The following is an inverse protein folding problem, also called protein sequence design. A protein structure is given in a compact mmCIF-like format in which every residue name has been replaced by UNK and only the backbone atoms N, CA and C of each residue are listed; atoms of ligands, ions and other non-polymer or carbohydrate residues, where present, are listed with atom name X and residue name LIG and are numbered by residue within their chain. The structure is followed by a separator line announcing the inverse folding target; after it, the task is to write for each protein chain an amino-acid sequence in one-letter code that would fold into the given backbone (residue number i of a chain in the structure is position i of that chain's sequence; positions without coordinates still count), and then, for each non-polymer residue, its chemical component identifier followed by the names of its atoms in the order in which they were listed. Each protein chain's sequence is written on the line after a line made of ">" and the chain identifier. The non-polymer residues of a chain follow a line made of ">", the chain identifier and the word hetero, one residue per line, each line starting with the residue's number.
data_IF_903853290535
#
_entry.id   IF_903853290535
#
_cell.length_a   1.000
_cell.length_b   1.000
_cell.length_c   1.000
_cell.angle_alpha   90.00
_cell.angle_beta   90.00
_cell.angle_gamma   90.00
#
_symmetry.space_group_name_H-M   'P 1'
#
loop_
_entity.id
_entity.type
_entity.pdbx_description
1 polymer ?
#
# COMPACT_ATOMS: atom_id res chain seq x y z
N UNK A 1 -31.96 6.30 0.04
CA UNK A 1 -31.43 7.08 1.21
C UNK A 1 -30.69 6.14 1.40
N UNK A 2 -29.77 6.78 2.06
CA UNK A 2 -28.51 5.86 2.61
C UNK A 2 -28.32 5.36 3.70
N UNK A 3 -27.65 4.28 3.95
CA UNK A 3 -27.35 2.91 4.83
C UNK A 3 -26.26 2.60 5.10
N UNK A 4 -26.41 2.46 6.12
CA UNK A 4 -24.60 1.28 6.81
C UNK A 4 -25.17 0.20 6.47
N UNK A 5 -24.06 -0.81 6.07
CA UNK A 5 -24.93 -2.33 5.96
C UNK A 5 -22.95 -2.97 6.30
N UNK A 6 -23.27 -4.26 6.13
CA UNK A 6 -22.23 -5.25 6.33
C UNK A 6 -22.22 -6.15 4.39
N UNK A 7 -21.53 -5.71 3.55
CA UNK A 7 -21.69 -6.10 2.40
C UNK A 7 -20.89 -7.33 2.23
N UNK A 8 -21.52 -8.47 1.44
CA UNK A 8 -20.93 -9.74 1.23
C UNK A 8 -20.21 -9.44 -0.07
N UNK A 9 -19.01 -10.76 0.16
CA UNK A 9 -17.98 -10.33 -0.54
C UNK A 9 -18.36 -10.22 -2.22
N UNK A 10 -19.36 -10.59 -2.56
CA UNK A 10 -19.74 -10.53 -4.36
C UNK A 10 -19.59 -8.59 -4.66
N UNK A 11 -20.42 -8.18 -3.47
CA UNK A 11 -20.61 -6.86 -3.51
C UNK A 11 -19.57 -5.74 -3.32
N UNK A 12 -18.67 -6.38 -2.54
CA UNK A 12 -17.12 -5.59 -2.73
C UNK A 12 -16.59 -6.30 -3.57
N UNK A 13 -16.50 -7.20 -4.20
CA UNK A 13 -15.62 -7.57 -5.59
C UNK A 13 -16.60 -6.55 -6.68
N UNK A 14 -17.51 -6.43 -6.44
CA UNK A 14 -18.37 -5.52 -7.21
C UNK A 14 -17.97 -4.51 -7.12
N UNK A 15 -17.48 -3.52 -6.15
CA UNK A 15 -17.25 -2.23 -6.12
C UNK A 15 -16.04 -2.12 -6.21
N UNK A 16 -15.37 -3.18 -6.23
CA UNK A 16 -13.66 -2.86 -6.33
C UNK A 16 -13.29 -3.01 -8.11
N UNK A 17 -14.11 -3.78 -8.57
CA UNK A 17 -14.00 -3.50 -10.00
C UNK A 17 -14.42 -2.20 -10.75
N UNK A 18 -15.06 -1.66 -10.34
CA UNK A 18 -15.26 -0.44 -10.86
C UNK A 18 -13.98 0.61 -11.21
N UNK A 19 -12.96 0.49 -9.86
CA UNK A 19 -11.75 1.38 -9.61
C UNK A 19 -10.83 0.40 -9.26
N UNK A 20 -10.32 -0.49 -9.81
CA UNK A 20 -9.58 -1.52 -9.45
C UNK A 20 -7.97 -1.33 -8.73
N UNK A 21 -7.84 -0.12 -9.31
CA UNK A 21 -6.47 0.69 -8.96
C UNK A 21 -6.17 1.17 -7.89
N UNK A 22 -7.40 1.97 -7.44
CA UNK A 22 -7.80 2.99 -5.93
C UNK A 22 -8.21 2.08 -5.16
N UNK A 23 -8.94 0.66 -5.56
CA UNK A 23 -9.32 -0.38 -4.63
C UNK A 23 -8.48 -1.82 -4.46
N UNK A 24 -7.74 -1.68 -4.98
CA UNK A 24 -6.72 -2.84 -4.86
C UNK A 24 -6.77 -3.80 -3.35
N UNK A 25 -6.45 -2.56 -2.74
CA UNK A 25 -6.13 -2.99 -1.24
C UNK A 25 -7.01 -3.80 -0.81
N UNK A 26 -8.46 -3.13 -0.86
CA UNK A 26 -9.62 -3.35 -0.06
C UNK A 26 -10.34 -4.99 -0.87
N UNK A 27 -9.84 -4.83 -2.56
CA UNK A 27 -10.20 -6.17 -2.93
C UNK A 27 -9.20 -7.29 -2.68
N UNK A 28 -7.87 -7.34 -2.46
CA UNK A 28 -7.17 -8.09 -1.88
C UNK A 28 -7.40 -8.58 -0.74
N UNK A 29 -7.68 -7.44 0.52
CA UNK A 29 -7.86 -7.84 1.57
C UNK A 29 -9.15 -8.62 1.91
N UNK A 30 -10.15 -8.40 1.30
CA UNK A 30 -11.78 -9.03 1.05
C UNK A 30 -11.42 -10.46 0.58
N UNK A 31 -10.87 -10.16 -0.40
CA UNK A 31 -10.00 -12.55 -0.93
C UNK A 31 -9.87 -13.16 -0.02
N UNK A 32 -8.93 -12.54 0.82
CA UNK A 32 -8.03 -12.97 1.73
C UNK A 32 -8.67 -13.14 2.74
N UNK A 33 -10.31 -12.94 2.91
CA UNK A 33 -10.88 -12.73 3.98
C UNK A 33 -10.40 -12.44 5.37
N UNK A 34 -9.89 -10.78 5.41
CA UNK A 34 -8.95 -10.43 6.40
C UNK A 34 -9.86 -8.76 6.68
N UNK A 35 -9.79 -8.59 8.19
CA UNK A 35 -10.94 -7.87 8.91
C UNK A 35 -12.04 -7.62 8.24
N UNK A 36 -12.79 -6.68 8.83
CA UNK A 36 -14.22 -5.97 8.92
C UNK A 36 -14.14 -5.11 7.58
N UNK A 37 -15.61 -5.56 6.89
CA UNK A 37 -16.31 -4.41 6.06
C UNK A 37 -17.28 -3.76 5.91
N UNK A 38 -17.49 -2.38 6.47
CA UNK A 38 -18.54 -1.61 6.39
C UNK A 38 -19.12 -0.70 4.85
N UNK A 39 -20.12 -0.97 4.37
CA UNK A 39 -20.35 -0.68 3.08
C UNK A 39 -21.53 1.15 3.57
N UNK A 40 -21.20 1.89 2.73
CA UNK A 40 -22.63 2.57 2.47
C UNK A 40 -23.00 2.51 0.80
N UNK A 41 -24.57 1.93 1.29
CA UNK A 41 -25.60 1.85 0.25
C UNK A 41 -26.58 2.79 0.01
N UNK A 42 -26.69 3.26 -1.19
CA UNK A 42 -27.60 4.70 -1.63
C UNK A 42 -28.24 3.67 -2.88
N UNK A 43 -29.93 3.75 -2.53
CA UNK A 43 -30.83 2.87 -3.26
C UNK A 43 -30.57 1.03 -3.38
N UNK A 44 -30.30 0.78 -2.99
CA UNK A 44 -29.36 -0.48 -2.90
C UNK A 44 -28.37 -0.73 -3.57
N UNK A 45 -27.57 0.07 -4.04
CA UNK A 45 -26.49 -0.08 -4.50
C UNK A 45 -25.08 0.44 -3.82
N UNK A 46 -24.15 0.15 -3.56
CA UNK A 46 -22.98 0.47 -2.93
C UNK A 46 -22.44 1.14 -3.40
N UNK A 47 -22.35 2.27 -2.12
CA UNK A 47 -21.26 3.69 -3.06
C UNK A 47 -20.67 3.99 -2.31
N UNK A 48 -19.85 3.45 -1.20
CA UNK A 48 -19.12 3.08 -0.28
C UNK A 48 -18.39 2.38 0.41
N UNK A 49 -17.37 1.79 1.00
CA UNK A 49 -16.82 1.06 1.27
C UNK A 49 -15.76 1.41 2.12
N UNK A 50 -15.30 1.12 3.32
CA UNK A 50 -14.59 0.73 4.44
C UNK A 50 -14.24 -0.30 5.26
N UNK A 51 -12.69 -0.51 4.87
CA UNK A 51 -12.03 -1.62 5.53
C UNK A 51 -11.79 -1.59 7.17
N UNK A 52 -12.58 -2.05 8.05
CA UNK A 52 -12.46 -1.80 9.72
C UNK A 52 -11.08 -2.33 9.82
N UNK A 53 -9.70 -1.67 10.34
CA UNK A 53 -9.00 -3.30 11.15
C UNK A 53 -7.80 -2.21 12.03
N UNK A 54 -6.67 -2.48 12.15
CA UNK A 54 -5.81 -1.51 12.87
C UNK A 54 -5.86 -0.26 11.88
N UNK A 55 -6.26 -0.11 10.69
CA UNK A 55 -5.97 0.74 10.01
C UNK A 55 -7.46 1.09 9.11
N UNK A 56 -7.82 2.13 8.83
CA UNK A 56 -9.38 2.26 8.48
C UNK A 56 -8.74 2.74 6.66
N UNK A 57 -9.75 2.48 5.84
CA UNK A 57 -9.23 2.56 4.34
C UNK A 57 -10.66 2.82 4.14
N UNK A 58 -11.18 3.84 3.75
CA UNK A 58 -12.54 4.48 3.10
C UNK A 58 -12.10 4.66 1.77
N UNK A 59 -13.18 4.68 0.98
CA UNK A 59 -13.15 4.56 -0.90
C UNK A 59 -15.01 4.43 -1.50
N UNK A 60 -14.86 5.19 -2.26
CA UNK A 60 -16.25 5.98 -2.71
C UNK A 60 -16.80 6.86 -2.04
N UNK A 61 -17.84 7.48 -2.08
CA UNK A 61 -18.90 8.51 -1.78
C UNK A 61 -19.63 8.50 -0.83
N UNK A 62 -19.33 9.48 -0.10
CA UNK A 62 -20.22 9.60 1.32
C UNK A 62 -19.77 8.81 2.50
N UNK A 63 -18.16 9.16 2.46
CA UNK A 63 -17.31 8.31 3.68
C UNK A 63 -17.16 9.19 4.68
N UNK A 64 -18.03 10.37 5.06
CA UNK A 64 -17.75 11.01 6.37
C UNK A 64 -19.06 9.84 7.15
N UNK A 65 -19.80 9.34 6.33
CA UNK A 65 -20.54 8.02 7.23
C UNK A 65 -19.77 7.37 8.29
N UNK A 66 -18.40 7.03 7.89
CA UNK A 66 -17.67 5.99 8.04
C UNK A 66 -16.91 6.48 9.46
N UNK A 67 -17.25 7.67 9.95
CA UNK A 67 -16.60 8.13 10.99
C UNK A 67 -17.29 8.00 12.22
N UNK A 68 -18.61 7.55 12.39
CA UNK A 68 -19.70 6.56 13.70
C UNK A 68 -18.69 5.62 13.88
N UNK A 69 -18.25 5.06 12.95
CA UNK A 69 -18.19 3.05 13.50
C UNK A 69 -17.45 3.34 14.63
N UNK A 70 -17.63 2.09 15.46
CA UNK A 70 -16.90 2.06 16.79
C UNK A 70 -15.61 1.69 16.57
N UNK A 71 -14.88 1.49 15.69
CA UNK A 71 -13.43 1.24 14.87
C UNK A 71 -12.67 2.09 14.47
N UNK A 72 -13.04 3.08 14.53
CA UNK A 72 -12.62 4.25 14.01
C UNK A 72 -12.20 5.07 15.14
N UNK A 73 -12.17 5.13 16.34
CA UNK A 73 -11.07 5.69 17.54
C UNK A 73 -10.47 4.78 17.83
N UNK A 74 -9.92 3.91 17.78
CA UNK A 74 -9.00 2.70 17.35
C UNK A 74 -7.36 2.76 16.07
N UNK A 75 -8.33 3.36 15.06
CA UNK A 75 -7.25 3.55 14.03
C UNK A 75 -6.03 4.12 14.09
N UNK A 76 -4.80 3.37 13.99
CA UNK A 76 -3.73 4.08 13.49
C UNK A 76 -3.42 4.93 12.99
N UNK A 77 -3.51 4.69 11.18
CA UNK A 77 -3.88 5.25 10.35
C UNK A 77 -5.47 5.51 9.48
N UNK A 78 -5.65 6.11 9.10
CA UNK A 78 -6.51 6.09 7.86
C UNK A 78 -5.90 6.47 6.55
N UNK A 79 -6.64 5.90 5.17
CA UNK A 79 -5.92 6.09 3.92
C UNK A 79 -6.35 5.51 2.98
N UNK A 80 -6.66 6.24 1.51
CA UNK A 80 -7.12 6.01 0.79
C UNK A 80 -7.10 7.13 -0.20
N UNK A 81 -8.15 7.12 -1.40
CA UNK A 81 -7.93 8.13 -1.94
C UNK A 81 -8.85 9.63 -1.14
N UNK A 82 -7.97 10.54 -1.68
CA UNK A 82 -7.99 11.94 -1.00
C UNK A 82 -9.27 12.91 -0.70
N UNK A 83 -9.97 12.62 -1.58
CA UNK A 83 -11.21 13.00 -1.06
C UNK A 83 -12.57 11.94 -0.12
N UNK A 84 -11.80 11.00 -0.42
CA UNK A 84 -12.82 9.98 0.47
C UNK A 84 -12.16 10.29 2.00
N UNK A 85 -11.10 9.95 2.36
CA UNK A 85 -10.36 10.71 3.74
C UNK A 85 -10.70 11.62 4.06
N UNK A 86 -11.01 13.08 2.99
CA UNK A 86 -11.07 14.08 3.63
C UNK A 86 -12.58 14.14 3.56
N UNK A 87 -13.49 13.75 3.22
CA UNK A 87 -14.67 13.28 3.51
C UNK A 87 -15.39 12.47 5.26
N UNK A 88 -14.07 11.55 5.12
CA UNK A 88 -14.47 10.94 6.42
C UNK A 88 -13.59 11.76 7.68
N UNK A 89 -12.38 12.49 7.34
CA UNK A 89 -11.89 13.40 8.20
C UNK A 89 -12.87 14.47 8.92
N UNK A 90 -13.24 15.23 7.74
CA UNK A 90 -14.62 16.18 7.86
C UNK A 90 -15.69 16.03 9.06
N UNK A 91 -16.05 14.81 8.92
CA UNK A 91 -16.94 14.00 9.97
C UNK A 91 -16.68 13.93 11.14
N UNK A 92 -15.61 13.16 11.27
CA UNK A 92 -14.42 12.58 12.24
C UNK A 92 -13.54 13.97 13.25
N UNK A 93 -13.67 14.97 12.62
CA UNK A 93 -13.16 16.35 13.62
C UNK A 93 -13.97 16.21 15.07
N UNK A 94 -13.21 16.39 15.93
CA UNK A 94 -13.41 16.45 17.21
C UNK A 94 -14.23 15.41 17.63
N UNK A 95 -14.14 14.48 17.25
CA UNK A 95 -14.73 13.00 17.64
C UNK A 95 -13.32 12.23 17.84
N UNK A 96 -12.50 11.97 17.06
CA UNK A 96 -10.68 11.45 16.97
C UNK A 96 -10.06 12.47 17.03
N UNK A 97 -8.26 12.29 17.83
CA UNK A 97 -7.70 13.01 18.48
C UNK A 97 -7.19 13.78 17.37
N UNK A 98 -6.38 14.67 17.25
CA UNK A 98 -5.84 15.50 15.69
C UNK A 98 -4.54 14.52 15.07
N UNK A 99 -4.71 14.09 13.87
CA UNK A 99 -3.41 13.59 13.88
C UNK A 99 -1.98 13.90 14.17
N UNK A 100 -1.02 13.33 13.99
CA UNK A 100 -0.06 13.79 14.60
C UNK A 100 0.86 13.74 13.09
N UNK A 101 0.50 13.36 12.32
CA UNK A 101 0.45 12.99 10.60
C UNK A 101 -0.39 13.56 9.54
N UNK A 102 -0.49 14.51 8.87
CA UNK A 102 -1.54 14.85 7.87
C UNK A 102 -0.94 14.46 6.15
N UNK A 103 -0.69 13.71 5.68
CA UNK A 103 -0.43 13.44 4.17
C UNK A 103 -1.18 13.70 3.31
N UNK A 104 -1.60 15.10 3.19
CA UNK A 104 -2.26 14.71 1.70
C UNK A 104 -1.57 14.64 0.34
N UNK A 105 -2.06 14.43 -0.49
CA UNK A 105 -1.64 14.59 -2.25
C UNK A 105 -0.73 13.77 -2.67
N UNK A 106 -0.53 12.41 -1.68
CA UNK A 106 0.08 11.29 -2.11
C UNK A 106 -0.29 10.52 -3.55
N UNK A 107 0.86 10.73 -4.53
CA UNK A 107 0.77 10.73 -5.80
C UNK A 107 0.60 9.18 -5.71
N UNK A 108 -0.51 8.30 -6.71
CA UNK A 108 -0.86 7.15 -6.81
C UNK A 108 -0.10 6.66 -8.42
N UNK A 109 0.92 5.89 -8.53
CA UNK A 109 1.74 5.93 -10.08
C UNK A 109 1.28 4.31 -10.31
N UNK A 110 0.92 4.35 -11.83
CA UNK A 110 0.34 3.19 -12.14
C UNK A 110 1.83 2.75 -13.68
N UNK A 111 1.71 1.53 -13.63
CA UNK A 111 2.74 1.38 -14.70
C UNK A 111 1.78 -0.18 -15.68
N UNK A 112 1.44 0.11 -17.20
CA UNK A 112 0.32 -0.90 -17.58
C UNK A 112 1.74 -1.67 -18.63
N UNK A 113 2.70 -1.03 -19.38
CA UNK A 113 3.61 -1.40 -20.04
C UNK A 113 4.52 -1.92 -19.80
N UNK A 114 5.43 -2.73 -20.14
CA UNK A 114 6.72 -3.25 -19.33
C UNK A 114 8.00 -2.79 -19.83
N UNK A 115 8.22 -1.86 -18.64
CA UNK A 115 9.30 -1.16 -18.73
C UNK A 115 10.91 -1.58 -19.89
N UNK A 116 11.67 -1.17 -20.19
CA UNK A 116 13.34 -1.35 -20.17
C UNK A 116 13.69 -2.10 -19.42
N UNK A 117 14.53 -3.73 -19.79
CA UNK A 117 15.53 -4.46 -18.73
C UNK A 117 16.03 -3.20 -17.70
N UNK A 118 16.33 -4.04 -16.52
CA UNK A 118 17.16 -3.17 -15.43
C UNK A 118 18.50 -3.98 -14.97
N UNK A 119 18.60 -5.10 -15.70
CA UNK A 119 19.75 -5.70 -15.90
C UNK A 119 20.07 -6.41 -14.58
N UNK A 120 19.23 -7.04 -13.90
CA UNK A 120 19.74 -7.02 -11.80
C UNK A 120 19.52 -8.44 -11.83
N UNK A 121 20.28 -9.02 -10.48
CA UNK A 121 19.63 -10.15 -10.23
C UNK A 121 18.63 -9.93 -9.53
N UNK A 122 17.47 -9.34 -9.26
CA UNK A 122 16.58 -9.85 -8.82
C UNK A 122 15.43 -10.83 -8.78
N UNK A 123 15.53 -11.31 -7.60
CA UNK A 123 14.41 -12.43 -7.67
C UNK A 123 13.44 -12.44 -6.16
N UNK A 124 12.40 -13.34 -6.20
CA UNK A 124 11.79 -13.17 -5.23
C UNK A 124 12.41 -14.10 -3.84
N UNK A 125 11.93 -13.47 -2.56
CA UNK A 125 12.58 -13.84 -1.43
C UNK A 125 12.37 -15.24 -1.16
N UNK A 126 13.20 -16.05 -0.45
CA UNK A 126 12.57 -16.88 0.32
C UNK A 126 12.85 -17.33 1.73
N UNK A 127 13.20 -18.17 2.49
CA UNK A 127 12.98 -17.99 4.09
C UNK A 127 14.58 -17.99 3.91
N UNK A 128 15.52 -18.09 2.96
CA UNK A 128 17.08 -18.15 3.74
C UNK A 128 17.52 -16.63 3.29
N UNK A 129 16.58 -15.44 2.89
CA UNK A 129 16.86 -14.41 2.74
C UNK A 129 16.35 -13.44 4.16
N UNK A 130 15.88 -13.82 4.74
CA UNK A 130 15.07 -13.39 6.07
C UNK A 130 15.69 -12.99 6.48
N UNK A 131 16.96 -13.18 7.56
CA UNK A 131 18.21 -12.76 8.36
C UNK A 131 18.83 -11.61 7.76
N UNK A 132 18.73 -11.62 6.00
CA UNK A 132 19.28 -10.45 5.01
C UNK A 132 17.71 -9.38 5.20
N UNK A 133 16.97 -9.56 5.05
CA UNK A 133 15.46 -8.90 4.99
C UNK A 133 15.38 -7.60 5.86
N UNK A 134 14.74 -8.60 6.94
CA UNK A 134 14.60 -8.31 8.58
C UNK A 134 15.15 -6.70 8.97
N UNK A 135 16.43 -6.34 8.58
CA UNK A 135 17.07 -5.12 8.73
C UNK A 135 16.79 -4.07 7.87
N UNK A 136 16.62 -4.26 6.83
CA UNK A 136 16.48 -3.83 5.37
C UNK A 136 14.80 -3.24 5.80
N UNK A 137 13.95 -4.15 6.21
CA UNK A 137 12.44 -3.63 5.94
C UNK A 137 12.42 -2.81 7.67
N UNK A 138 13.30 -3.02 8.59
CA UNK A 138 12.69 -2.14 9.59
C UNK A 138 13.83 -0.94 9.11
N UNK A 139 14.69 -0.56 8.56
CA UNK A 139 15.22 0.47 8.40
C UNK A 139 14.06 1.11 7.15
N UNK A 140 13.47 0.63 5.98
CA UNK A 140 12.44 1.18 5.19
C UNK A 140 11.72 2.06 6.01
N UNK A 141 11.07 0.98 6.78
CA UNK A 141 10.12 1.07 8.00
C UNK A 141 10.09 2.60 8.69
N UNK A 142 11.23 2.52 9.53
CA UNK A 142 11.93 3.88 10.13
C UNK A 142 12.14 4.92 9.43
N UNK A 143 12.14 4.71 7.98
CA UNK A 143 12.81 6.04 7.24
C UNK A 143 10.76 6.55 6.88
N UNK A 144 10.14 5.92 6.79
CA UNK A 144 9.26 5.82 6.38
C UNK A 144 8.04 6.48 7.49
N UNK A 145 7.83 6.19 8.38
CA UNK A 145 7.03 6.41 9.99
C UNK A 145 8.29 7.31 11.44
N UNK A 146 9.16 7.18 11.14
CA UNK A 146 10.02 7.62 11.78
C UNK A 146 10.02 6.92 13.40
N UNK A 147 9.65 5.31 12.93
CA UNK A 147 9.89 4.62 14.18
C UNK A 147 10.23 3.38 13.98
N UNK A 148 11.71 2.64 14.25
CA UNK A 148 11.99 1.56 14.28
C UNK A 148 10.83 0.30 15.14
N UNK A 149 10.74 -0.83 14.08
CA UNK A 149 9.47 -1.80 14.60
C UNK A 149 10.08 -2.42 15.74
N UNK A 150 11.70 -2.93 15.29
CA UNK A 150 12.54 -3.98 16.06
C UNK A 150 12.45 -3.27 17.73
N UNK A 151 12.21 -1.79 17.96
CA UNK A 151 12.14 -1.46 19.19
C UNK A 151 11.04 -1.45 19.86
N UNK A 152 10.00 -1.61 19.11
CA UNK A 152 8.60 -1.98 19.67
C UNK A 152 8.06 -3.21 19.76
N UNK A 153 8.15 -3.81 19.14
CA UNK A 153 7.41 -5.40 18.80
C UNK A 153 8.50 -6.24 17.82
N UNK A 154 9.81 -6.32 18.02
CA UNK A 154 10.57 -6.94 17.16
C UNK A 154 9.97 -8.56 16.88
N UNK A 155 9.23 -9.10 17.73
CA UNK A 155 8.65 -10.74 17.34
C UNK A 155 7.45 -10.60 16.56
N UNK A 156 6.67 -9.98 16.34
CA UNK A 156 5.38 -9.59 15.40
C UNK A 156 5.84 -9.08 14.19
N UNK A 157 6.92 -7.89 14.07
CA UNK A 157 7.55 -7.62 13.21
C UNK A 157 8.28 -8.91 11.85
N UNK A 158 9.23 -9.44 12.75
CA UNK A 158 9.87 -10.37 12.04
C UNK A 158 8.54 -11.89 11.60
N UNK A 159 7.74 -11.99 12.53
CA UNK A 159 6.33 -13.05 11.97
C UNK A 159 6.09 -12.15 10.72
N UNK A 160 5.88 -11.30 11.18
CA UNK A 160 5.45 -10.10 9.52
C UNK A 160 6.00 -10.10 8.65
N UNK A 161 7.48 -10.45 8.73
CA UNK A 161 8.55 -10.36 7.12
C UNK A 161 8.61 -11.52 6.65
N UNK A 162 8.49 -12.82 7.63
CA UNK A 162 8.20 -14.35 7.51
C UNK A 162 6.83 -14.51 6.63
N UNK A 163 5.67 -14.18 7.25
CA UNK A 163 4.65 -14.42 6.36
C UNK A 163 4.59 -13.66 4.65
N UNK A 164 5.26 -12.53 5.12
CA UNK A 164 5.28 -11.28 3.23
C UNK A 164 6.45 -12.46 2.37
N UNK A 165 7.34 -12.99 3.08
CA UNK A 165 8.39 -13.69 1.93
C UNK A 165 7.46 -15.19 1.50
N UNK A 166 6.91 -16.14 2.88
CA UNK A 166 5.73 -16.98 2.56
C UNK A 166 4.71 -16.80 1.53
N UNK A 167 4.11 -16.09 1.14
CA UNK A 167 2.88 -15.00 0.45
C UNK A 167 3.42 -15.04 -0.68
N UNK A 168 4.82 -14.52 -0.70
CA UNK A 168 5.68 -14.39 -2.16
C UNK A 168 5.73 -13.43 -2.34
N UNK A 169 5.64 -12.59 -1.57
CA UNK A 169 5.00 -10.90 -2.01
C UNK A 169 6.20 -9.88 -1.40
N UNK A 170 7.34 -10.07 -1.80
CA UNK A 170 8.88 -9.97 -1.44
C UNK A 170 9.91 -9.96 -2.61
N UNK A 171 10.66 -9.31 -2.78
CA UNK A 171 11.73 -9.68 -3.85
C UNK A 171 12.94 -8.78 -3.37
N UNK A 172 14.17 -9.41 -4.04
CA UNK A 172 15.38 -8.44 -3.42
C UNK A 172 16.20 -8.73 -4.75
N UNK A 173 17.30 -7.86 -4.83
CA UNK A 173 18.54 -8.06 -5.49
C UNK A 173 19.58 -7.65 -4.09
N UNK A 174 20.62 -8.74 -4.40
CA UNK A 174 21.79 -8.64 -3.82
C UNK A 174 23.16 -9.06 -4.40
N UNK A 175 24.30 -8.86 -4.05
CA UNK A 175 25.51 -9.37 -4.61
C UNK A 175 26.76 -9.33 -2.96
N UNK A 176 27.31 -10.44 -3.59
CA UNK A 176 28.33 -10.88 -2.64
C UNK A 176 27.87 -10.67 -0.77
N UNK A 177 26.11 -11.58 -0.18
CA UNK A 177 25.36 -11.22 0.56
C UNK A 177 25.02 -10.04 0.83
N UNK A 178 25.44 -8.48 -0.13
CA UNK A 178 24.80 -7.37 0.62
C UNK A 178 23.85 -7.57 -0.50
N UNK A 179 21.99 -6.79 0.74
CA UNK A 179 21.46 -6.15 0.27
C UNK A 179 21.29 -5.00 -0.57
N UNK A 180 21.08 -4.90 -1.67
CA UNK A 180 21.33 -3.72 -2.74
C UNK A 180 19.68 -2.54 -3.12
N UNK A 181 18.50 -3.82 -2.93
CA UNK A 181 17.01 -3.39 -3.75
C UNK A 181 16.68 -4.65 -3.16
N UNK A 182 15.32 -3.57 -2.22
CA UNK A 182 14.09 -5.05 -2.16
C UNK A 182 12.72 -3.92 -2.60
N UNK A 183 11.74 -4.64 -2.37
CA UNK A 183 10.59 -4.35 -2.27
C UNK A 183 9.42 -5.36 -2.16
N UNK A 184 8.27 -4.81 -1.37
CA UNK A 184 7.20 -5.52 -1.16
C UNK A 184 5.76 -5.78 -1.79
N UNK A 185 5.11 -6.42 -1.95
CA UNK A 185 3.63 -5.88 -2.08
C UNK A 185 2.59 -5.95 -1.42
N UNK A 186 2.03 -4.71 -0.74
CA UNK A 186 1.01 -4.59 -0.07
C UNK A 186 -0.14 -5.37 -0.29
N UNK A 187 -1.00 -5.23 -1.65
CA UNK A 187 -1.56 -5.77 -2.30
C UNK A 187 -1.46 -6.52 -3.55
N UNK A 188 -2.52 -7.26 -3.72
CA UNK A 188 -2.49 -8.44 -5.11
C UNK A 188 -3.63 -8.76 -5.48
N UNK A 189 -4.13 -8.84 -6.72
CA UNK A 189 -5.15 -8.54 -7.44
C UNK A 189 -5.28 -8.81 -8.59
N UNK A 190 -5.93 -10.27 -9.12
CA UNK A 190 -6.43 -10.19 -10.80
C UNK A 190 -5.74 -9.28 -11.62
N UNK A 191 -6.45 -7.77 -10.72
CA UNK A 191 -6.19 -6.45 -11.79
C UNK A 191 -4.88 -5.58 -11.77
N UNK A 192 -4.17 -5.72 -10.51
CA UNK A 192 -3.27 -5.13 -10.48
C UNK A 192 -2.30 -5.54 -8.61
N UNK A 193 -1.07 -5.16 -9.09
CA UNK A 193 -0.12 -5.42 -7.71
C UNK A 193 0.34 -4.15 -7.00
N UNK A 194 0.05 -3.62 -5.66
CA UNK A 194 0.05 -2.40 -5.23
C UNK A 194 1.77 -2.78 -4.73
N UNK A 195 3.04 -2.16 -4.78
CA UNK A 195 3.86 -1.70 -4.34
C UNK A 195 4.18 -0.98 -3.07
N UNK A 196 4.99 -1.26 -2.01
CA UNK A 196 5.77 -0.99 -0.51
C UNK A 196 6.40 -1.07 -0.51
N UNK A 197 7.13 -0.47 0.13
CA UNK A 197 8.59 -1.03 1.22
C UNK A 197 10.03 -1.19 -0.31
N UNK A 198 9.44 0.43 -0.69
CA UNK A 198 10.91 0.19 -2.03
C UNK A 198 11.85 0.64 -1.75
N UNK A 199 13.09 0.15 -1.39
CA UNK A 199 13.97 0.39 -0.53
C UNK A 199 15.63 0.02 -0.94
N UNK A 200 16.79 0.96 -1.04
CA UNK A 200 17.92 0.83 -1.19
C UNK A 200 18.94 1.36 -0.23
N UNK A 201 20.00 0.03 -0.12
CA UNK A 201 20.77 0.51 0.64
C UNK A 201 21.73 1.64 0.49
N UNK A 202 21.65 2.66 1.47
CA UNK A 202 22.37 3.97 1.72
C UNK A 202 23.53 4.47 1.04
N UNK A 203 24.35 3.07 1.46
CA UNK A 203 25.81 3.44 0.53
C UNK A 203 25.81 3.08 -0.77
N UNK A 204 24.62 2.48 -1.75
CA UNK A 204 24.78 2.58 -3.28
C UNK A 204 23.45 3.76 -3.42
N UNK A 205 23.12 4.30 -2.49
CA UNK A 205 21.91 5.18 -3.52
C UNK A 205 22.37 6.62 -4.47
N UNK A 206 22.06 6.63 -5.21
CA UNK A 206 21.86 7.83 -6.11
C UNK A 206 22.72 7.28 -7.84
N UNK A 207 23.00 5.78 -7.82
CA UNK A 207 23.31 5.32 -8.34
C UNK A 207 22.54 4.50 -9.74
N UNK A 208 21.10 4.99 -9.38
CA UNK A 208 20.36 3.98 -10.02
C UNK A 208 19.48 2.73 -10.21
N UNK A 209 20.24 2.38 -8.75
CA UNK A 209 19.75 0.83 -8.39
C UNK A 209 18.61 0.76 -7.98
N UNK A 210 17.91 1.90 -7.73
CA UNK A 210 16.16 2.11 -7.50
C UNK A 210 15.35 1.82 -8.86
N UNK A 211 16.05 2.46 -9.65
CA UNK A 211 14.91 2.46 -11.25
C UNK A 211 15.66 0.83 -12.28
N UNK A 212 16.83 0.50 -11.89
CA UNK A 212 16.69 -0.92 -12.48
C UNK A 212 16.26 -1.69 -11.93
N UNK A 213 16.22 -2.08 -10.43
CA UNK A 213 15.63 -2.72 -9.44
C UNK A 213 14.40 -3.00 -9.71
N UNK A 214 13.72 -1.64 -9.88
CA UNK A 214 12.10 -1.66 -10.20
C UNK A 214 11.32 -1.73 -11.52
N UNK A 215 12.30 -1.54 -12.68
CA UNK A 215 12.30 -2.00 -14.25
C UNK A 215 12.09 -3.55 -14.19
N UNK A 216 13.28 -4.32 -13.81
CA UNK A 216 13.01 -5.57 -13.30
C UNK A 216 12.14 -6.12 -12.43
N UNK A 217 11.30 -5.61 -11.45
CA UNK A 217 10.49 -5.74 -10.59
C UNK A 217 8.97 -5.91 -11.57
N UNK A 218 8.62 -4.49 -12.36
CA UNK A 218 7.52 -4.49 -12.99
C UNK A 218 7.17 -5.07 -13.65
N UNK A 219 8.82 -5.65 -14.56
CA UNK A 219 8.73 -6.56 -15.78
C UNK A 219 7.85 -7.97 -15.13
N UNK A 220 8.67 -8.38 -13.94
CA UNK A 220 8.54 -9.66 -13.66
C UNK A 220 6.72 -9.92 -13.39
N UNK A 221 5.90 -8.50 -12.43
CA UNK A 221 4.61 -8.86 -12.17
C UNK A 221 3.71 -8.27 -13.39
N UNK A 222 4.36 -7.67 -13.92
CA UNK A 222 3.35 -7.04 -15.68
C UNK A 222 3.09 -8.89 -16.84
N UNK A 223 3.66 -9.47 -16.00
CA UNK A 223 3.56 -10.73 -16.72
C UNK A 223 2.65 -11.41 -16.20
N UNK A 224 1.82 -11.17 -15.09
CA UNK A 224 1.25 -11.86 -13.97
C UNK A 224 -0.33 -10.91 -13.63
N UNK A 225 -0.09 -9.45 -14.08
CA UNK A 225 -1.45 -8.53 -13.75
C UNK A 225 -1.35 -7.54 -15.17
N UNK A 226 -1.99 -6.66 -15.27
CA UNK A 226 -2.09 -5.81 -16.09
C UNK A 226 -2.03 -4.69 -15.42
N UNK A 227 -1.56 -4.49 -14.06
CA UNK A 227 -1.03 -3.09 -13.72
C UNK A 227 -0.41 -3.60 -12.39
N UNK A 228 1.52 -2.51 -12.64
CA UNK A 228 1.40 -2.36 -11.25
C UNK A 228 1.02 -1.02 -10.64
N UNK A 229 1.11 -0.52 -9.50
CA UNK A 229 0.94 0.45 -8.60
C UNK A 229 1.71 0.60 -7.65
N UNK A 230 1.92 1.79 -6.86
CA UNK A 230 2.04 2.22 -6.08
C UNK A 230 1.70 3.90 -5.15
N UNK A 231 1.71 4.03 -4.25
CA UNK A 231 1.48 5.53 -4.05
C UNK A 231 3.28 5.64 -3.04
N UNK A 232 3.26 6.92 -2.99
CA UNK A 232 4.13 7.51 -2.44
C UNK A 232 4.19 9.08 -1.84
N UNK A 233 5.03 9.31 -0.89
CA UNK A 233 4.71 10.78 -0.57
C UNK A 233 4.68 11.71 -1.39
N UNK A 234 4.19 12.96 -1.05
CA UNK A 234 4.67 13.70 -2.05
C UNK A 234 5.79 14.71 -2.08
N UNK A 235 6.25 14.73 -0.75
CA UNK A 235 7.69 15.23 -1.04
C UNK A 235 8.81 14.59 -1.00
N UNK A 236 8.76 12.91 -1.32
CA UNK A 236 9.53 12.02 -1.86
C UNK A 236 10.27 12.51 -3.22
N UNK A 237 10.29 13.60 -3.72
CA UNK A 237 11.07 13.82 -4.76
C UNK A 237 12.15 12.93 -5.62
N UNK A 238 13.47 12.05 -4.80
CA UNK A 238 14.27 11.10 -5.29
C UNK A 238 12.99 10.03 -5.80
N UNK A 239 12.13 9.03 -4.73
CA UNK A 239 12.00 8.25 -4.84
C UNK A 239 10.15 8.27 -6.58
N UNK A 240 9.76 9.52 -6.59
CA UNK A 240 8.86 10.03 -7.80
C UNK A 240 9.89 10.11 -8.84
N UNK A 241 11.07 10.68 -9.38
CA UNK A 241 11.98 10.72 -10.61
C UNK A 241 11.91 9.19 -10.85
N UNK A 242 12.17 8.28 -9.97
CA UNK A 242 12.88 6.79 -10.22
C UNK A 242 11.32 6.47 -10.59
N UNK A 243 10.03 6.39 -10.34
CA UNK A 243 8.66 5.99 -10.75
C UNK A 243 8.52 6.71 -12.01
N UNK A 244 8.44 8.02 -12.52
CA UNK A 244 8.49 8.62 -14.01
C UNK A 244 9.43 8.41 -14.51
N UNK A 245 10.79 8.35 -14.20
CA UNK A 245 11.79 7.37 -15.28
C UNK A 245 11.85 6.19 -15.86
N UNK A 246 10.86 5.33 -15.16
CA UNK A 246 10.32 3.63 -16.05
C UNK A 246 9.31 3.77 -16.33
N UNK A 247 8.50 5.02 -16.23
CA UNK A 247 7.23 5.25 -17.42
C UNK A 247 5.94 5.01 -16.69
N UNK A 248 6.13 5.12 -15.26
CA UNK A 248 4.95 5.05 -14.34
C UNK A 248 4.66 6.44 -14.87
N UNK A 249 2.57 6.33 -14.38
CA UNK A 249 2.09 7.73 -14.38
C UNK A 249 1.39 7.89 -13.62
N UNK A 250 1.00 9.12 -13.07
CA UNK A 250 0.68 9.91 -12.04
C UNK A 250 -1.51 9.41 -12.27
N UNK A 251 -1.97 8.86 -11.99
CA UNK A 251 -3.40 8.75 -11.65
C UNK A 251 -4.36 9.37 -10.97
N UNK A 252 -4.14 9.26 -9.59
CA UNK A 252 -4.77 9.39 -8.54
C UNK A 252 -4.06 10.37 -7.49
N UNK A 253 -4.55 10.57 -6.17
CA UNK A 253 -3.76 11.21 -5.55
C UNK A 253 -4.58 10.23 -4.10
N UNK A 254 -3.54 9.72 -2.81
CA UNK A 254 -4.16 9.75 -1.78
C UNK A 254 -4.06 10.47 -0.55
N UNK A 255 -4.46 10.17 0.64
CA UNK A 255 -4.38 11.14 1.67
C UNK A 255 -4.16 9.87 2.82
N UNK A 256 -3.12 10.41 4.15
CA UNK A 256 -2.94 9.18 4.90
C UNK A 256 -2.83 10.42 6.38
N UNK A 257 -3.90 10.09 7.19
CA UNK A 257 -3.94 10.89 8.80
C UNK A 257 -3.09 9.69 9.66
N UNK A 258 -2.22 10.10 10.00
CA UNK A 258 -1.43 9.19 11.07
C UNK A 258 -1.40 9.62 12.92
N UNK A 259 -2.35 8.83 13.62
CA UNK A 259 -2.45 8.83 15.04
C UNK A 259 -1.95 8.32 15.87
#
# INVERSE_FOLDING_TARGET
>A
MKTLTEPVLDEILGFCAEDPIERVFLEDVARRGLGHFTGLTEDGRLVALCHVGTNLVPSGVGCGAFAELDGAGRARLVIGEQNAVGDFWAAARGRLPEPREDRPGQPVYVLEDSPEPGETGLRPATQDDFELLVPACAEAHREELGINPLDRDPESFRWRTRMQIEDGRSWLWSENEVLLFKAEASAWTPSAVQLQQVWVDPSVRGRGYAQRGMRDLCRLLLQRVPNVCLFVRADNAPAIRVYEAIGMQHTISYRSLIF
#
